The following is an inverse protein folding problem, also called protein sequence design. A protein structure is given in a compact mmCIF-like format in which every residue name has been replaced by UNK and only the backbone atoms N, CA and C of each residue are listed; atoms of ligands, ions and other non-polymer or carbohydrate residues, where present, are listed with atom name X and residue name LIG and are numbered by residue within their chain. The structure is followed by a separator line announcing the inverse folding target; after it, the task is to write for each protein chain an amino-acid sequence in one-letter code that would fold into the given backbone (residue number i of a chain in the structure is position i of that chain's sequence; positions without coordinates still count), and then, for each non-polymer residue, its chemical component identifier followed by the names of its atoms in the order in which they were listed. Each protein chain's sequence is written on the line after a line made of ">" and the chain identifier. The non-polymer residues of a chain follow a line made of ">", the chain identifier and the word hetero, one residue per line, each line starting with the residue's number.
data_IF_937162626534
#
_entry.id   IF_937162626534
#
_cell.length_a   1.000
_cell.length_b   1.000
_cell.length_c   1.000
_cell.angle_alpha   90.00
_cell.angle_beta   90.00
_cell.angle_gamma   90.00
#
_symmetry.space_group_name_H-M   'P 1'
#
loop_
_entity.id
_entity.type
_entity.pdbx_description
1 polymer ?
#
# COMPACT_ATOMS: atom_id res chain seq x y z
N UNK A 1 -5.71 6.37 -14.36
CA UNK A 1 -6.80 6.58 -13.62
C UNK A 1 -6.68 6.05 -12.21
N UNK A 2 -7.84 5.53 -11.07
CA UNK A 2 -7.45 5.25 -9.78
C UNK A 2 -6.71 3.72 -9.87
N UNK A 3 -7.44 3.10 -10.36
CA UNK A 3 -6.53 1.69 -10.44
C UNK A 3 -5.13 2.08 -11.17
N UNK A 4 -5.30 2.17 -12.13
CA UNK A 4 -3.80 2.27 -13.05
C UNK A 4 -2.90 3.21 -12.20
N UNK A 5 -3.17 4.21 -11.22
CA UNK A 5 -2.04 5.02 -10.57
C UNK A 5 -1.97 3.97 -9.51
N UNK A 6 -3.50 3.15 -8.39
CA UNK A 6 -2.24 2.55 -7.27
C UNK A 6 -1.98 1.11 -8.33
N UNK A 7 -1.94 0.26 -9.04
CA UNK A 7 -1.42 -0.81 -9.56
C UNK A 7 0.28 -0.08 -9.99
N UNK A 8 0.50 0.91 -10.30
CA UNK A 8 1.57 1.62 -11.30
C UNK A 8 2.35 1.56 -9.64
N UNK A 9 2.08 2.52 -9.10
CA UNK A 9 2.51 2.82 -7.08
C UNK A 9 3.23 1.52 -6.36
N UNK A 10 2.05 0.37 -6.89
CA UNK A 10 2.56 -0.40 -5.84
C UNK A 10 3.59 -1.38 -6.68
N UNK A 11 3.40 -1.83 -8.33
CA UNK A 11 4.57 -2.26 -9.15
C UNK A 11 5.88 -1.49 -8.68
N UNK A 12 5.94 -0.29 -8.82
CA UNK A 12 7.48 0.65 -8.45
C UNK A 12 7.91 0.68 -7.62
N UNK A 13 6.89 0.33 -6.17
CA UNK A 13 7.64 -0.07 -4.86
C UNK A 13 8.25 -1.72 -4.94
N UNK A 14 7.12 -2.37 -5.43
CA UNK A 14 7.70 -4.00 -5.36
C UNK A 14 8.80 -4.44 -6.14
N UNK A 15 9.25 -3.50 -7.30
CA UNK A 15 10.44 -3.69 -8.18
C UNK A 15 11.71 -2.50 -7.36
N UNK A 16 11.03 -2.03 -6.55
CA UNK A 16 12.20 -0.97 -6.20
C UNK A 16 12.93 0.15 -6.77
N UNK A 17 12.17 0.33 -7.63
CA UNK A 17 11.99 1.38 -8.67
C UNK A 17 11.74 3.04 -7.54
N UNK A 18 11.63 3.12 -6.97
CA UNK A 18 10.92 4.00 -6.00
C UNK A 18 11.32 3.70 -5.23
N UNK A 19 11.19 4.62 -3.59
CA UNK A 19 11.55 4.53 -2.74
C UNK A 19 10.27 4.16 -1.75
N UNK A 20 9.85 3.34 -0.81
CA UNK A 20 8.47 3.50 -0.44
C UNK A 20 7.67 5.12 0.63
N UNK A 21 6.18 5.20 0.08
CA UNK A 21 5.79 5.92 0.09
C UNK A 21 4.66 5.42 0.56
N UNK A 22 3.78 5.99 1.67
CA UNK A 22 2.15 5.69 2.56
C UNK A 22 1.39 5.58 1.32
N UNK A 23 0.91 4.37 0.72
CA UNK A 23 -0.48 3.92 -0.16
C UNK A 23 -1.73 4.01 0.78
N UNK A 24 -3.06 4.74 1.17
CA UNK A 24 -3.91 4.29 2.09
C UNK A 24 -4.89 4.44 0.99
N UNK A 25 -5.68 3.58 1.19
CA UNK A 25 -7.16 3.25 0.71
C UNK A 25 -8.23 3.58 1.23
N UNK A 26 -8.95 4.36 0.85
CA UNK A 26 -9.89 4.97 2.28
C UNK A 26 -11.03 4.30 1.35
N UNK A 27 -12.04 3.55 2.46
CA UNK A 27 -13.56 3.14 2.34
C UNK A 27 -12.99 1.17 2.72
N UNK A 28 -13.18 0.91 3.96
CA UNK A 28 -12.72 -0.86 3.56
C UNK A 28 -13.29 -1.51 2.77
N UNK A 29 -15.38 -1.07 2.96
CA UNK A 29 -16.56 -1.95 2.44
C UNK A 29 -15.99 -1.43 0.94
N UNK A 30 -15.44 -0.85 0.38
CA UNK A 30 -15.22 -0.78 -0.83
C UNK A 30 -13.87 -1.78 -1.54
N UNK A 31 -13.09 -1.57 -0.68
CA UNK A 31 -11.83 -2.24 -1.02
C UNK A 31 -11.77 -3.93 -0.88
N UNK A 32 -12.73 -4.30 -0.13
CA UNK A 32 -12.41 -5.24 0.81
C UNK A 32 -12.34 -7.12 -0.65
N UNK A 33 -13.55 -6.40 -1.56
CA UNK A 33 -13.74 -7.48 -2.17
C UNK A 33 -12.40 -7.74 -3.73
N UNK A 34 -11.76 -6.74 -3.69
CA UNK A 34 -10.19 -6.83 -4.38
C UNK A 34 -9.46 -7.03 -4.08
N UNK A 35 -8.74 -6.98 -2.24
CA UNK A 35 -8.00 -7.24 -1.25
C UNK A 35 -8.12 -8.78 -0.77
N UNK A 36 -9.56 -9.19 -0.67
CA UNK A 36 -9.89 -10.89 -0.84
C UNK A 36 -9.04 -11.07 -2.17
N UNK A 37 -9.56 -10.56 -3.28
CA UNK A 37 -8.98 -11.56 -4.22
C UNK A 37 -7.48 -11.50 -4.55
N UNK A 38 -6.79 -10.47 -4.22
CA UNK A 38 -5.32 -10.30 -4.36
C UNK A 38 -5.16 -11.22 -3.64
N UNK A 39 -5.19 -11.32 -2.12
CA UNK A 39 -4.60 -12.68 -1.37
C UNK A 39 -5.08 -13.65 -1.20
N UNK A 40 -5.97 -13.81 -1.97
CA UNK A 40 -6.63 -15.27 -2.40
C UNK A 40 -6.09 -15.96 -3.38
N UNK A 41 -6.38 -15.31 -4.45
CA UNK A 41 -5.81 -15.58 -6.03
C UNK A 41 -4.04 -15.33 -6.11
N UNK A 42 -4.16 -13.71 -6.25
CA UNK A 42 -2.87 -14.00 -6.81
C UNK A 42 -1.43 -14.29 -5.67
N UNK A 43 -1.79 -14.31 -4.44
CA UNK A 43 -0.80 -14.69 -3.20
C UNK A 43 -0.80 -16.10 -2.81
N UNK A 44 -1.76 -16.93 -2.73
CA UNK A 44 -2.56 -18.05 -1.61
C UNK A 44 -2.12 -19.13 -3.16
N UNK A 45 -2.81 -19.05 -4.03
CA UNK A 45 -3.37 -19.75 -4.89
C UNK A 45 -2.34 -19.35 -6.38
N UNK A 46 -2.42 -18.23 -6.91
CA UNK A 46 -1.34 -19.24 -8.16
C UNK A 46 0.22 -18.23 -7.41
N UNK A 47 0.60 -17.73 -6.39
CA UNK A 47 1.85 -17.29 -6.02
C UNK A 47 2.71 -16.15 -6.80
N UNK A 48 1.88 -15.13 -7.23
CA UNK A 48 2.15 -14.14 -8.49
C UNK A 48 2.70 -13.28 -7.66
N UNK A 49 2.08 -12.89 -5.93
CA UNK A 49 3.28 -12.18 -5.09
C UNK A 49 3.28 -12.59 -4.07
N UNK A 50 4.64 -11.88 -3.48
CA UNK A 50 4.91 -12.56 -1.72
C UNK A 50 4.38 -11.87 -0.91
N UNK A 51 3.98 -12.58 0.29
CA UNK A 51 3.05 -11.89 1.67
C UNK A 51 3.69 -10.53 1.82
N UNK A 52 4.84 -10.47 1.78
CA UNK A 52 5.10 -8.90 2.13
C UNK A 52 4.32 -7.51 1.09
N UNK A 53 4.18 -7.97 -0.16
CA UNK A 53 3.55 -6.78 -1.41
C UNK A 53 2.21 -6.57 -0.71
N UNK A 54 1.49 -7.51 0.07
CA UNK A 54 0.19 -6.99 0.89
C UNK A 54 0.64 -5.79 2.09
N UNK A 55 2.12 -5.43 2.31
CA UNK A 55 2.19 -4.50 3.07
C UNK A 55 2.79 -3.35 2.62
N UNK A 56 2.81 -2.96 1.32
CA UNK A 56 2.91 -1.85 0.49
C UNK A 56 1.61 -1.04 0.47
N UNK A 57 0.49 -1.29 0.96
CA UNK A 57 -0.72 -0.29 1.35
C UNK A 57 -1.68 -0.64 2.67
N UNK A 58 -2.34 0.82 2.91
CA UNK A 58 -3.02 0.37 4.12
C UNK A 58 -4.61 0.70 3.56
N UNK A 59 -5.40 -0.09 4.53
CA UNK A 59 -6.75 0.25 4.06
C UNK A 59 -7.40 1.16 5.29
N UNK A 60 -8.33 2.03 5.50
CA UNK A 60 -8.76 2.68 6.51
C UNK A 60 -10.04 3.18 6.07
N UNK A 61 -10.88 3.85 7.18
CA UNK A 61 -12.41 4.34 6.91
C UNK A 61 -13.15 5.22 7.03
N UNK A 62 -11.48 6.34 7.36
CA UNK A 62 -11.69 7.81 7.89
C UNK A 62 -10.04 8.60 7.54
N UNK A 63 -10.66 9.79 6.64
CA UNK A 63 -9.79 10.61 6.46
C UNK A 63 -8.43 11.11 7.49
N UNK A 64 -9.04 10.56 8.65
CA UNK A 64 -8.04 11.18 9.86
C UNK A 64 -6.94 10.05 10.12
N UNK A 65 -7.50 8.60 9.80
CA UNK A 65 -6.67 7.25 10.12
C UNK A 65 -5.51 7.87 9.00
N UNK A 66 -6.19 8.03 7.77
CA UNK A 66 -4.96 7.87 6.48
C UNK A 66 -4.19 9.32 6.74
N UNK A 67 -4.67 10.40 7.18
CA UNK A 67 -3.55 11.52 7.70
C UNK A 67 -2.65 10.93 8.79
N UNK A 68 -3.11 10.01 9.80
CA UNK A 68 -2.34 9.54 10.92
C UNK A 68 -1.03 8.61 10.37
N UNK A 69 -1.59 7.71 9.59
CA UNK A 69 -0.59 6.68 8.58
C UNK A 69 0.79 7.48 7.85
N UNK A 70 0.15 8.78 7.14
CA UNK A 70 0.78 9.90 6.36
C UNK A 70 1.83 10.50 7.30
N UNK A 71 1.60 10.90 8.14
CA UNK A 71 2.38 11.88 9.36
C UNK A 71 3.50 11.36 10.09
N UNK A 72 2.89 9.73 10.53
CA UNK A 72 3.52 8.64 11.03
C UNK A 72 4.64 8.09 10.29
N UNK A 73 4.54 7.91 8.72
CA UNK A 73 5.19 7.49 7.97
C UNK A 73 6.67 8.69 7.77
N UNK A 74 6.23 9.76 7.79
CA UNK A 74 7.07 10.69 7.16
C UNK A 74 7.92 11.16 8.71
N UNK A 75 6.78 11.20 9.65
CA UNK A 75 7.86 11.11 11.11
C UNK A 75 8.68 10.74 11.18
N UNK A 76 8.80 9.18 10.75
CA UNK A 76 10.06 8.07 11.01
C UNK A 76 10.93 8.27 9.86
N UNK A 77 10.71 8.44 8.87
CA UNK A 77 11.95 8.72 7.83
C UNK A 77 12.34 10.36 7.74
N UNK A 78 11.75 11.11 8.35
CA UNK A 78 12.66 12.50 8.42
C UNK A 78 13.69 12.55 9.49
N UNK A 79 13.25 11.66 10.52
CA UNK A 79 14.50 11.20 11.58
C UNK A 79 15.72 10.52 10.74
N UNK A 80 15.96 10.31 9.61
CA UNK A 80 17.42 9.69 9.14
C UNK A 80 18.19 10.74 8.56
N UNK A 81 18.90 11.78 9.48
CA UNK A 81 19.73 12.68 8.45
C UNK A 81 20.45 12.09 7.53
N UNK A 82 20.76 12.73 6.23
CA UNK A 82 21.99 11.73 5.50
C UNK A 82 23.20 12.82 6.00
N UNK A 83 23.78 12.11 7.06
CA UNK A 83 25.01 12.60 7.05
C UNK A 83 26.01 10.99 7.69
#
# INVERSE_FOLDING_TARGET
>A
GTFDELFEAITLIQTGKIGKFPIVLVGKSYWEGLIKWIREVMLEKEHNISPGDLDIFTVVDTSDEAVEIIDTFYSKYMLSPNF
#
